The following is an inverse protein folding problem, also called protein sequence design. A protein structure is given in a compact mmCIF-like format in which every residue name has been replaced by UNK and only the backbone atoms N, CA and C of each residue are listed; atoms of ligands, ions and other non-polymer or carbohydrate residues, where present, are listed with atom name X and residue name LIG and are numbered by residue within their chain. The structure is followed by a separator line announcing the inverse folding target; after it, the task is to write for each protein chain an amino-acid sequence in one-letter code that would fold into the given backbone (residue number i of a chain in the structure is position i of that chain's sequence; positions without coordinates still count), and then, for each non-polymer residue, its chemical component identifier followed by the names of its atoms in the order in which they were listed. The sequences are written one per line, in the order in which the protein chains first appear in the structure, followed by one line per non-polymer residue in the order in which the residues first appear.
data_IF_719074463319
#
_entry.id   IF_719074463319
#
_cell.length_a   1.000
_cell.length_b   1.000
_cell.length_c   1.000
_cell.angle_alpha   90.00
_cell.angle_beta   90.00
_cell.angle_gamma   90.00
#
_symmetry.space_group_name_H-M   'P 1'
#
loop_
_entity.id
_entity.type
_entity.pdbx_description
1 polymer ?
#
# COMPACT_ATOMS: atom_id res chain seq x y z
N UNK A 1 -14.42 -15.86 -4.02
CA UNK A 1 -13.54 -15.16 -3.41
C UNK A 1 -13.70 -15.04 -2.10
N UNK A 2 -12.93 -15.55 -0.80
CA UNK A 2 -12.88 -16.01 0.23
C UNK A 2 -13.56 -14.31 0.62
N UNK A 3 -14.77 -14.47 1.90
CA UNK A 3 -15.21 -13.06 1.99
C UNK A 3 -14.52 -12.81 3.26
N UNK A 4 -13.88 -11.70 3.14
CA UNK A 4 -12.84 -11.10 3.95
C UNK A 4 -13.91 -10.00 5.25
N UNK A 5 -14.18 -10.42 5.99
CA UNK A 5 -14.28 -9.42 7.36
C UNK A 5 -12.89 -8.82 7.76
N UNK A 6 -12.66 -7.48 7.52
CA UNK A 6 -12.00 -6.66 8.86
C UNK A 6 -12.29 -6.03 9.49
N UNK A 7 -11.69 -5.53 10.86
CA UNK A 7 -12.00 -5.18 12.02
C UNK A 7 -10.97 -4.89 12.37
N UNK A 8 -11.13 -3.41 12.92
CA UNK A 8 -9.94 -3.28 14.17
C UNK A 8 -10.45 -3.71 15.42
N UNK A 9 -10.15 -4.58 16.87
CA UNK A 9 -10.12 -4.36 17.38
C UNK A 9 -9.94 -3.55 18.53
N UNK A 10 -8.40 -3.56 18.68
CA UNK A 10 -8.00 -2.44 19.09
C UNK A 10 -6.88 -1.48 18.79
N UNK A 11 -6.24 -0.27 19.42
CA UNK A 11 -5.32 0.01 18.86
C UNK A 11 -3.81 -0.81 18.38
N UNK A 12 -3.81 -1.11 17.17
CA UNK A 12 -2.81 -1.74 16.28
C UNK A 12 -2.83 -3.19 16.31
N UNK A 13 -4.13 -3.44 17.14
CA UNK A 13 -4.77 -4.55 16.74
C UNK A 13 -5.49 -4.43 15.78
N UNK A 14 -5.56 -6.04 14.58
CA UNK A 14 -6.91 -6.31 13.40
C UNK A 14 -7.33 -7.43 13.30
N UNK A 15 -8.34 -8.16 13.20
CA UNK A 15 -8.81 -9.04 12.91
C UNK A 15 -9.13 -9.39 11.32
N UNK A 16 -8.85 -10.21 10.60
CA UNK A 16 -9.20 -10.56 9.37
C UNK A 16 -10.33 -12.07 9.94
N UNK A 17 -11.26 -12.14 9.62
CA UNK A 17 -12.47 -12.97 9.53
C UNK A 17 -12.42 -13.47 8.29
N UNK A 18 -12.70 -14.75 8.21
CA UNK A 18 -12.83 -15.60 6.68
C UNK A 18 -14.22 -16.86 6.96
N UNK A 19 -14.77 -16.81 6.32
CA UNK A 19 -16.13 -17.99 6.06
C UNK A 19 -15.41 -19.04 5.14
N UNK A 20 -15.06 -20.29 5.35
CA UNK A 20 -14.64 -21.46 5.00
C UNK A 20 -16.27 -22.36 4.68
N UNK A 21 -16.14 -23.00 3.84
CA UNK A 21 -17.00 -23.85 2.98
C UNK A 21 -17.18 -25.78 3.72
N UNK A 22 -15.56 -25.67 3.83
CA UNK A 22 -14.97 -26.74 4.50
C UNK A 22 -13.83 -26.57 5.36
N UNK A 23 -13.92 -27.91 6.13
CA UNK A 23 -12.79 -28.25 6.75
C UNK A 23 -11.29 -28.02 6.22
N UNK A 24 -11.01 -28.33 5.38
CA UNK A 24 -10.16 -28.43 4.17
C UNK A 24 -9.70 -27.40 3.46
N UNK A 25 -10.24 -25.94 3.95
CA UNK A 25 -10.19 -25.00 2.95
C UNK A 25 -8.66 -24.74 3.86
N UNK A 26 -8.65 -23.35 2.75
CA UNK A 26 -6.63 -22.73 2.90
C UNK A 26 -7.15 -21.08 2.96
N UNK A 27 -6.06 -19.94 3.11
CA UNK A 27 -5.90 -18.86 2.77
C UNK A 27 -4.34 -18.38 2.59
N UNK A 28 -4.97 -17.82 1.58
CA UNK A 28 -3.13 -17.20 1.27
C UNK A 28 -3.02 -15.87 1.69
N UNK A 29 -1.83 -14.88 1.51
CA UNK A 29 -1.66 -14.18 2.28
C UNK A 29 -0.51 -13.60 1.28
N UNK A 30 -0.51 -12.00 0.48
CA UNK A 30 0.55 -11.75 0.49
C UNK A 30 1.12 -10.76 1.63
N UNK A 31 2.34 -11.04 2.18
CA UNK A 31 2.71 -9.86 2.85
C UNK A 31 4.25 -8.73 2.22
N UNK A 32 4.07 -7.87 2.77
CA UNK A 32 4.66 -7.09 1.77
C UNK A 32 4.73 -5.63 2.52
N UNK A 33 6.23 -5.01 2.30
CA UNK A 33 6.55 -4.03 2.50
C UNK A 33 7.84 -3.42 2.06
N UNK A 34 8.45 -2.04 2.22
CA UNK A 34 9.15 -1.26 2.16
C UNK A 34 9.53 -1.74 0.56
N UNK A 35 8.48 -1.02 -0.24
CA UNK A 35 7.85 -1.52 -1.77
C UNK A 35 8.19 -0.40 -2.50
N UNK A 36 8.64 0.78 -1.64
CA UNK A 36 9.03 2.17 -2.32
C UNK A 36 8.73 2.18 -3.84
N UNK A 37 7.19 1.83 -3.94
CA UNK A 37 6.62 2.00 -5.70
C UNK A 37 6.88 3.31 -6.52
N UNK A 38 7.23 4.27 -5.78
CA UNK A 38 7.40 5.96 -6.54
C UNK A 38 8.81 5.76 -7.02
N UNK A 39 9.65 5.10 -6.54
CA UNK A 39 11.45 5.46 -6.58
C UNK A 39 11.62 5.00 -8.11
N UNK A 40 12.24 5.56 -8.73
CA UNK A 40 12.84 5.30 -10.29
C UNK A 40 13.86 3.76 -10.06
N UNK A 41 14.35 3.73 -9.30
CA UNK A 41 14.77 2.44 -8.92
C UNK A 41 14.12 1.07 -8.47
N UNK A 42 12.98 1.12 -7.97
CA UNK A 42 11.91 -0.22 -7.72
C UNK A 42 11.97 -1.09 -9.24
N UNK A 43 11.79 -1.91 -8.65
CA UNK A 43 11.78 -3.32 -9.75
C UNK A 43 9.99 -3.68 -9.66
N UNK A 44 9.49 -2.50 -10.74
CA UNK A 44 7.76 -2.67 -10.63
C UNK A 44 7.40 -3.97 -11.32
N UNK A 45 7.95 -4.41 -12.24
CA UNK A 45 7.59 -5.75 -12.71
C UNK A 45 7.75 -6.95 -11.96
N UNK A 46 8.71 -7.07 -10.55
CA UNK A 46 8.71 -7.83 -9.54
C UNK A 46 7.50 -7.55 -9.10
N UNK A 47 7.30 -6.34 -8.50
CA UNK A 47 6.11 -6.21 -7.45
C UNK A 47 4.37 -6.49 -8.35
N UNK A 48 4.55 -6.58 -9.55
CA UNK A 48 3.56 -6.73 -10.66
C UNK A 48 3.61 -8.56 -10.55
N UNK A 49 4.18 -9.23 -10.57
CA UNK A 49 4.64 -10.43 -10.74
C UNK A 49 3.97 -10.65 -9.18
N UNK A 50 4.61 -10.29 -8.14
CA UNK A 50 3.67 -10.68 -6.28
C UNK A 50 2.66 -10.53 -6.52
N UNK A 51 1.56 -9.44 -7.69
CA UNK A 51 0.29 -8.87 -7.13
C UNK A 51 -0.22 -10.04 -8.23
N UNK A 52 0.14 -10.46 -9.58
CA UNK A 52 -0.69 -11.78 -10.02
C UNK A 52 -0.47 -12.73 -9.34
N UNK A 53 0.73 -12.99 -8.52
CA UNK A 53 0.58 -14.37 -8.07
C UNK A 53 -0.58 -14.19 -6.87
N UNK A 54 -0.83 -13.26 -6.37
CA UNK A 54 -1.63 -13.13 -5.15
C UNK A 54 -3.01 -12.88 -6.08
N UNK A 55 -3.01 -12.53 -7.25
CA UNK A 55 -4.30 -12.42 -7.77
C UNK A 55 -5.01 -14.58 -8.58
N UNK A 56 -3.99 -14.92 -8.90
CA UNK A 56 -4.14 -16.28 -9.21
C UNK A 56 -4.27 -16.66 -7.79
N UNK A 57 -3.41 -17.05 -6.47
CA UNK A 57 -4.02 -17.86 -5.50
C UNK A 57 -5.55 -17.37 -4.67
N UNK A 58 -6.33 -16.34 -5.17
CA UNK A 58 -7.21 -15.95 -4.44
C UNK A 58 -6.63 -15.20 -3.02
N UNK A 59 -5.33 -14.63 -3.22
CA UNK A 59 -4.88 -14.13 -1.31
C UNK A 59 -4.86 -12.68 -1.48
N UNK A 60 -5.04 -12.44 0.06
CA UNK A 60 -5.47 -11.26 0.37
C UNK A 60 -4.02 -10.33 0.57
N UNK A 61 -3.93 -8.94 0.36
CA UNK A 61 -2.71 -8.22 -0.24
C UNK A 61 -2.91 -7.72 1.87
N UNK A 62 -1.78 -7.66 2.21
CA UNK A 62 -1.48 -6.71 3.69
C UNK A 62 0.28 -6.27 3.21
N UNK A 63 0.03 -4.72 3.36
CA UNK A 63 1.23 -4.01 3.19
C UNK A 63 1.65 -3.43 4.87
N UNK A 64 2.59 -3.52 4.73
CA UNK A 64 3.09 -3.16 6.25
C UNK A 64 4.16 -2.15 6.80
N UNK A 65 3.91 -1.10 5.30
CA UNK A 65 4.45 0.05 5.23
C UNK A 65 5.80 0.44 4.50
N UNK A 66 6.14 1.58 4.44
CA UNK A 66 7.03 2.27 3.45
C UNK A 66 6.31 1.38 1.65
N UNK A 67 5.30 1.49 1.41
CA UNK A 67 4.87 1.17 0.11
C UNK A 67 5.50 2.96 -0.76
N UNK A 68 5.40 3.67 -0.31
CA UNK A 68 6.02 5.21 -0.62
C UNK A 68 7.37 5.50 -0.15
N UNK A 69 8.29 5.78 -1.41
CA UNK A 69 9.54 6.05 -0.98
C UNK A 69 9.71 7.69 -0.25
N UNK A 70 9.07 8.30 -1.28
CA UNK A 70 8.29 10.05 -0.67
C UNK A 70 9.72 10.65 -0.41
N UNK A 71 10.78 10.06 -0.42
CA UNK A 71 12.06 10.98 -0.11
C UNK A 71 12.40 12.47 -1.21
N UNK A 72 11.84 12.23 -2.65
CA UNK A 72 12.22 12.68 -3.24
C UNK A 72 11.39 14.63 -3.12
N UNK A 73 11.11 14.68 -2.47
CA UNK A 73 10.34 16.31 -1.98
C UNK A 73 10.93 17.21 -1.64
N UNK A 74 10.78 18.23 -2.04
CA UNK A 74 11.50 19.54 -2.37
C UNK A 74 12.25 19.64 -0.65
N UNK A 75 11.92 19.17 0.67
CA UNK A 75 12.57 19.41 2.34
C UNK A 75 13.47 18.43 2.70
N UNK A 76 13.65 17.29 1.39
CA UNK A 76 14.01 16.17 1.99
C UNK A 76 15.56 16.58 1.50
N UNK A 77 16.68 16.71 2.34
CA UNK A 77 18.46 16.54 1.76
C UNK A 77 18.96 15.55 1.23
N UNK A 78 18.23 14.35 1.16
CA UNK A 78 18.23 13.25 0.60
C UNK A 78 17.59 13.27 -1.42
N UNK A 79 17.17 14.23 -1.32
CA UNK A 79 16.14 14.42 -2.79
C UNK A 79 17.14 14.27 -3.79
N UNK A 80 17.08 13.14 -5.05
CA UNK A 80 17.64 12.84 -5.93
C UNK A 80 16.29 12.84 -7.11
N UNK A 81 16.58 14.29 -8.01
CA UNK A 81 15.87 13.90 -9.46
C UNK A 81 16.43 12.86 -10.21
N UNK A 82 17.08 11.66 -9.81
CA UNK A 82 17.40 10.92 -10.66
C UNK A 82 16.27 9.75 -10.01
N UNK A 83 16.07 9.73 -8.83
CA UNK A 83 14.83 8.59 -8.45
C UNK A 83 13.78 9.34 -8.43
N UNK A 84 13.15 10.30 -8.98
CA UNK A 84 12.04 10.66 -9.40
C UNK A 84 11.57 10.29 -10.44
N UNK A 85 10.49 9.28 -10.88
CA UNK A 85 9.63 9.11 -12.03
C UNK A 85 9.43 10.81 -12.94
N UNK A 86 9.18 10.70 -14.32
CA UNK A 86 9.05 11.76 -15.28
C UNK A 86 7.30 12.12 -14.55
N UNK A 87 6.95 11.44 -14.14
CA UNK A 87 5.30 12.08 -13.66
C UNK A 87 5.46 12.50 -12.27
N UNK A 88 6.11 12.16 -11.79
CA UNK A 88 6.37 12.83 -10.61
C UNK A 88 7.46 14.07 -10.59
N UNK A 89 8.05 14.70 -11.65
CA UNK A 89 8.67 16.17 -11.83
C UNK A 89 7.79 17.42 -11.79
N UNK A 90 6.28 17.42 -12.63
CA UNK A 90 5.53 18.58 -12.35
C UNK A 90 4.67 18.90 -11.46
N UNK A 91 5.34 18.85 -10.39
CA UNK A 91 5.65 20.16 -9.57
C UNK A 91 4.07 19.80 -7.98
N UNK A 92 3.47 18.65 -8.13
CA UNK A 92 2.77 17.79 -7.41
C UNK A 92 3.05 16.66 -7.15
N UNK A 93 4.33 16.71 -6.74
CA UNK A 93 5.05 15.68 -6.00
C UNK A 93 4.17 14.58 -5.32
N UNK A 94 3.86 14.80 -4.24
CA UNK A 94 3.07 14.20 -2.83
C UNK A 94 1.72 14.00 -3.50
N UNK A 95 0.86 14.76 -4.54
CA UNK A 95 -0.46 14.04 -5.26
C UNK A 95 -0.07 12.41 -5.99
N UNK A 96 1.25 13.05 -6.86
CA UNK A 96 1.54 12.06 -8.13
C UNK A 96 1.75 10.82 -7.54
N UNK A 97 2.31 11.04 -6.41
CA UNK A 97 2.51 9.36 -5.86
C UNK A 97 1.38 8.44 -5.09
N UNK A 98 0.47 9.17 -4.92
CA UNK A 98 -0.48 8.78 -4.76
C UNK A 98 -1.54 7.95 -5.42
N UNK A 99 -1.70 9.01 -6.71
CA UNK A 99 -2.16 8.87 -8.02
C UNK A 99 -1.78 7.55 -8.80
N UNK A 100 0.19 8.08 -8.73
CA UNK A 100 0.53 6.69 -9.63
C UNK A 100 0.13 5.40 -9.14
N UNK A 101 0.42 5.44 -7.62
CA UNK A 101 0.30 4.73 -6.89
C UNK A 101 -1.26 3.56 -6.91
N UNK A 102 -1.93 4.38 -6.75
CA UNK A 102 -3.73 4.25 -7.15
C UNK A 102 -3.97 3.39 -7.65
N UNK A 103 -3.45 3.70 -9.61
CA UNK A 103 -3.67 3.23 -10.62
C UNK A 103 -2.90 2.10 -10.78
N UNK A 104 -1.97 2.19 -10.43
CA UNK A 104 -0.73 0.84 -10.86
C UNK A 104 -1.73 -0.40 -9.65
N UNK A 105 -2.15 -0.29 -8.45
CA UNK A 105 -3.07 -0.96 -7.50
C UNK A 105 -4.57 -1.18 -7.83
N UNK A 106 -5.16 -0.35 -8.62
CA UNK A 106 -6.48 -0.52 -9.03
C UNK A 106 -6.84 -1.56 -9.41
N UNK A 107 -6.44 -2.79 -10.31
CA UNK A 107 -6.78 -3.89 -10.84
C UNK A 107 -6.46 -4.91 -10.12
N UNK A 108 -6.28 -4.58 -8.61
CA UNK A 108 -6.29 -5.44 -7.19
C UNK A 108 -6.87 -5.21 -6.22
N UNK A 109 -7.69 -3.56 -6.31
CA UNK A 109 -8.04 -3.21 -5.29
C UNK A 109 -9.32 -4.28 -4.30
N UNK A 110 -9.31 -5.22 -4.84
CA UNK A 110 -10.26 -6.04 -4.49
C UNK A 110 -9.73 -6.70 -3.58
N UNK A 111 -8.71 -7.18 -3.41
CA UNK A 111 -7.23 -8.12 -2.37
C UNK A 111 -6.69 -7.31 -1.33
N UNK A 112 -6.61 -5.82 -1.61
CA UNK A 112 -6.19 -4.72 -0.36
C UNK A 112 -6.84 -4.92 0.55
N UNK A 113 -6.68 -5.68 1.98
CA UNK A 113 -7.29 -5.88 3.18
C UNK A 113 -6.61 -4.81 4.32
N UNK A 114 -5.20 -4.68 4.23
CA UNK A 114 -4.33 -3.77 5.32
C UNK A 114 -3.66 -2.94 4.63
N UNK A 115 -3.35 -1.90 4.97
CA UNK A 115 -2.13 -1.02 4.59
C UNK A 115 -1.59 -0.52 6.26
N UNK A 116 -0.56 -0.74 6.07
CA UNK A 116 0.11 0.86 7.34
C UNK A 116 1.00 1.29 7.04
N UNK A 117 1.29 2.73 7.43
CA UNK A 117 2.43 3.77 7.07
C UNK A 117 3.54 3.28 7.73
N UNK A 118 4.48 2.99 6.83
CA UNK A 118 6.42 2.93 7.33
C UNK A 118 6.66 4.27 7.78
N UNK A 119 8.31 3.96 8.41
CA UNK A 119 9.06 4.74 8.41
C UNK A 119 9.10 6.59 7.46
N UNK A 120 8.50 6.14 6.08
CA UNK A 120 8.52 6.83 5.02
C UNK A 120 7.47 7.94 4.85
N UNK A 121 6.46 7.39 5.04
CA UNK A 121 4.94 7.65 4.98
C UNK A 121 4.80 8.44 6.25
N UNK A 122 5.68 8.00 7.72
CA UNK A 122 5.37 9.14 9.15
C UNK A 122 5.98 9.96 8.88
N UNK A 123 7.07 10.07 8.04
CA UNK A 123 8.10 11.44 7.89
C UNK A 123 7.27 12.59 7.28
N UNK A 124 6.22 11.90 6.18
CA UNK A 124 5.51 12.99 5.25
C UNK A 124 4.73 13.42 6.16
N UNK A 125 3.87 12.76 6.71
CA UNK A 125 2.84 13.20 7.63
C UNK A 125 3.20 14.12 8.74
N UNK A 126 4.38 13.89 9.74
CA UNK A 126 5.19 14.47 10.50
C UNK A 126 5.38 16.07 9.57
N UNK A 127 5.71 15.77 8.62
CA UNK A 127 6.21 17.23 8.42
C UNK A 127 5.40 18.14 7.25
N UNK A 128 4.53 17.40 6.69
CA UNK A 128 3.76 18.14 5.64
C UNK A 128 2.30 18.03 5.94
N UNK A 129 2.22 17.17 7.18
CA UNK A 129 0.84 16.58 7.44
C UNK A 129 0.00 16.55 6.15
N UNK A 130 0.02 15.46 5.56
CA UNK A 130 -0.24 14.64 5.14
C UNK A 130 -0.30 12.94 4.99
N UNK A 131 -1.76 12.38 4.91
CA UNK A 131 -1.37 11.13 4.92
C UNK A 131 -1.40 10.47 3.43
N UNK A 132 -0.16 9.42 3.35
CA UNK A 132 0.00 9.43 1.82
C UNK A 132 -0.73 7.59 1.75
N UNK A 133 -0.66 7.20 3.27
CA UNK A 133 -0.97 5.91 3.13
C UNK A 133 -2.94 6.00 3.58
N UNK A 134 -3.11 6.60 3.90
CA UNK A 134 -4.87 6.82 3.92
C UNK A 134 -5.16 7.60 2.65
N UNK A 135 -4.34 8.57 2.18
CA UNK A 135 -4.85 9.00 0.57
C UNK A 135 -4.93 7.85 -0.38
N UNK A 136 -3.35 6.97 -0.06
CA UNK A 136 -3.71 5.42 -1.34
C UNK A 136 -4.73 4.73 -0.88
N UNK A 137 -5.26 4.33 0.26
CA UNK A 137 -6.18 3.61 0.48
C UNK A 137 -7.51 4.34 0.27
N UNK A 138 -7.93 5.54 0.02
CA UNK A 138 -9.54 6.16 0.07
C UNK A 138 -9.62 6.31 -1.47
N UNK A 139 -8.57 6.05 -2.35
CA UNK A 139 -8.59 5.95 -3.79
C UNK A 139 -9.03 4.51 -3.99
N UNK A 140 -8.03 3.60 -3.59
CA UNK A 140 -8.45 2.09 -3.63
C UNK A 140 -10.09 1.46 -3.03
N UNK A 141 -10.55 2.84 -1.76
CA UNK A 141 -11.65 2.33 -1.52
C UNK A 141 -12.76 2.70 -2.53
N UNK A 142 -12.45 3.63 -3.49
CA UNK A 142 -13.28 4.39 -4.42
C UNK A 142 -13.85 3.41 -5.89
N UNK A 143 -12.71 2.27 -5.17
CA UNK A 143 -12.27 1.33 -6.54
C UNK A 143 -13.08 -0.06 -6.19
N UNK A 144 -13.46 0.10 -4.40
CA UNK A 144 -14.21 -0.70 -3.89
C UNK A 144 -13.37 -2.10 -3.28
N UNK A 145 -12.06 -1.73 -2.91
CA UNK A 145 -11.06 -1.89 -1.83
C UNK A 145 -12.04 -2.14 -0.51
N UNK A 146 -11.78 -3.25 0.31
CA UNK A 146 -12.32 -3.01 1.45
C UNK A 146 -11.21 -2.62 2.79
N UNK A 147 -9.96 -2.14 2.04
CA UNK A 147 -8.62 -1.65 2.82
C UNK A 147 -9.00 -1.05 3.99
N UNK A 148 -8.19 -1.56 5.27
CA UNK A 148 -8.49 -0.61 6.15
C UNK A 148 -6.80 -0.50 6.47
N UNK A 149 -6.72 1.20 7.20
CA UNK A 149 -5.08 1.79 7.42
C UNK A 149 -4.97 1.75 8.69
N UNK A 150 -3.78 0.92 9.00
CA UNK A 150 -3.41 0.76 10.42
C UNK A 150 -2.61 1.74 10.97
N UNK A 151 -2.39 1.79 12.31
CA UNK A 151 -1.53 2.54 12.45
C UNK A 151 0.06 1.82 12.61
N UNK A 152 0.75 2.52 12.58
CA UNK A 152 2.98 1.95 12.36
C UNK A 152 2.95 0.82 12.72
N UNK A 153 2.93 0.04 11.77
CA UNK A 153 3.11 -1.53 12.14
C UNK A 153 4.96 -1.66 12.57
N UNK A 154 5.29 -1.40 13.83
CA UNK A 154 6.43 -1.42 14.24
C UNK A 154 6.40 -3.21 14.61
N UNK A 155 7.54 -3.52 14.26
CA UNK A 155 7.87 -5.31 14.76
C UNK A 155 9.08 -5.43 15.86
#
# INVERSE_FOLDING_TARGET
MPKWELERTSPGCYLITMEADSPSWHADFLLSSDRHHDNAHTDQRLELTHLLEAQERDAGILDIGDLHCAMQGKWDKRASTDACRPEQREGRYLDSLVDCAAEFYEPFADRWLFMSPGNHEGSILKRHETDLTERTAERLRAKGSPVIVGSYAGF
#
